data_IF_160731470922
#
_entry.id   IF_160731470922
#
_cell.length_a   1.000
_cell.length_b   1.000
_cell.length_c   1.000
_cell.angle_alpha   90.00
_cell.angle_beta   90.00
_cell.angle_gamma   90.00
#
_symmetry.space_group_name_H-M   'P 1'
#
loop_
_entity.id
_entity.type
_entity.pdbx_description
1 polymer ?
#
# COMPACT_ATOMS: atom_id res chain seq x y z
N UNK A 1 33.44 -26.22 -10.20
CA UNK A 1 32.14 -27.55 -10.27
C UNK A 1 31.04 -26.49 -11.72
N UNK A 2 31.15 -27.70 -12.55
CA UNK A 2 30.27 -27.10 -14.02
C UNK A 2 28.97 -27.62 -13.55
N UNK A 3 28.52 -26.18 -13.96
CA UNK A 3 27.14 -25.86 -13.72
C UNK A 3 26.57 -25.93 -14.91
N UNK A 4 26.94 -25.97 -15.74
CA UNK A 4 26.40 -26.80 -17.11
C UNK A 4 26.30 -27.99 -17.37
N UNK A 5 25.71 -28.49 -18.43
CA UNK A 5 25.80 -30.06 -18.99
C UNK A 5 27.02 -29.58 -19.65
N UNK A 6 26.98 -31.00 -20.61
CA UNK A 6 27.94 -31.24 -21.97
C UNK A 6 27.11 -30.01 -22.86
N UNK A 7 26.22 -30.02 -23.27
CA UNK A 7 25.21 -29.56 -23.86
C UNK A 7 25.23 -27.99 -23.79
N UNK A 8 25.88 -27.24 -22.92
CA UNK A 8 25.74 -25.59 -22.43
C UNK A 8 24.76 -25.70 -21.66
N UNK A 9 23.63 -26.53 -21.26
CA UNK A 9 22.46 -25.92 -20.41
C UNK A 9 23.15 -26.27 -19.56
N UNK A 10 21.93 -25.03 -18.13
CA UNK A 10 22.35 -25.23 -16.94
C UNK A 10 21.26 -26.54 -16.39
N UNK A 11 22.97 -27.34 -15.34
CA UNK A 11 21.69 -28.44 -15.02
C UNK A 11 20.93 -27.57 -13.43
N UNK A 12 20.24 -29.05 -13.10
CA UNK A 12 19.19 -28.84 -12.08
C UNK A 12 19.92 -28.91 -10.85
N UNK A 13 20.44 -30.17 -10.74
CA UNK A 13 21.01 -30.39 -9.22
C UNK A 13 22.54 -30.91 -9.60
N UNK A 14 24.00 -31.04 -8.98
CA UNK A 14 24.75 -31.32 -9.07
C UNK A 14 24.96 -33.06 -8.98
N UNK A 15 25.24 -34.10 -10.34
CA UNK A 15 25.64 -35.47 -10.40
C UNK A 15 26.48 -35.75 -9.13
N UNK A 16 25.44 -36.53 -8.23
CA UNK A 16 26.46 -36.94 -6.85
C UNK A 16 26.04 -36.29 -5.31
N UNK A 17 25.49 -34.91 -5.51
CA UNK A 17 25.32 -34.21 -4.92
C UNK A 17 23.84 -34.63 -4.41
N UNK A 18 23.59 -33.76 -2.99
CA UNK A 18 22.08 -34.00 -2.29
C UNK A 18 20.94 -33.36 -3.02
N UNK A 19 20.22 -34.23 -3.43
CA UNK A 19 19.33 -33.51 -4.00
C UNK A 19 18.57 -32.35 -4.26
N UNK A 20 18.45 -31.74 -2.70
CA UNK A 20 18.30 -30.87 -1.92
C UNK A 20 18.96 -29.47 -2.61
N UNK A 21 20.03 -29.60 -3.11
CA UNK A 21 21.03 -28.65 -4.16
C UNK A 21 20.38 -28.36 -5.19
N UNK A 22 19.54 -27.43 -5.12
CA UNK A 22 18.85 -27.13 -6.54
C UNK A 22 19.64 -25.82 -7.04
N UNK A 23 19.81 -25.55 -8.14
CA UNK A 23 20.80 -24.99 -8.97
C UNK A 23 20.12 -23.51 -9.09
N UNK A 24 20.56 -22.54 -8.07
CA UNK A 24 20.35 -21.19 -7.98
C UNK A 24 20.02 -20.18 -9.28
N UNK A 25 20.85 -20.58 -10.29
CA UNK A 25 21.29 -19.90 -11.19
C UNK A 25 19.72 -19.75 -12.40
N UNK A 26 19.16 -21.20 -11.89
CA UNK A 26 17.61 -21.22 -12.69
C UNK A 26 16.61 -20.20 -12.58
N UNK A 27 17.00 -19.70 -11.25
CA UNK A 27 15.86 -19.11 -10.49
C UNK A 27 15.99 -17.52 -11.36
N UNK A 28 16.84 -17.22 -11.97
CA UNK A 28 17.52 -15.78 -13.05
C UNK A 28 16.27 -15.63 -14.05
N UNK A 29 15.94 -16.98 -14.64
CA UNK A 29 14.81 -17.18 -15.71
C UNK A 29 13.49 -17.53 -15.40
N UNK A 30 13.34 -18.29 -14.26
CA UNK A 30 12.25 -18.69 -13.87
C UNK A 30 11.52 -18.34 -12.07
N UNK A 31 11.84 -17.17 -11.61
CA UNK A 31 11.39 -16.41 -11.14
C UNK A 31 11.27 -14.99 -11.26
N UNK A 32 9.87 -14.78 -10.80
CA UNK A 32 9.57 -13.28 -10.93
C UNK A 32 8.60 -12.93 -10.11
N UNK A 33 9.42 -11.36 -9.42
CA UNK A 33 8.61 -10.86 -8.70
C UNK A 33 8.81 -9.02 -8.76
N UNK A 34 7.26 -8.95 -8.83
CA UNK A 34 6.49 -7.32 -9.43
C UNK A 34 6.58 -6.80 -8.13
N UNK A 35 7.04 -5.43 -8.16
CA UNK A 35 6.04 -4.67 -6.78
C UNK A 35 5.65 -3.57 -7.89
N UNK A 36 4.51 -3.32 -7.53
CA UNK A 36 3.65 -1.97 -8.14
C UNK A 36 3.30 -0.91 -6.72
N UNK A 37 3.43 0.08 -6.52
CA UNK A 37 3.08 1.16 -5.80
C UNK A 37 2.85 2.65 -6.34
N UNK A 38 1.80 3.03 -6.46
CA UNK A 38 1.38 4.04 -6.51
C UNK A 38 0.19 4.85 -5.17
N UNK A 39 0.90 5.83 -5.40
CA UNK A 39 0.24 7.18 -4.39
C UNK A 39 -0.37 8.28 -4.63
N UNK A 40 -1.95 8.54 -4.50
CA UNK A 40 -2.38 10.16 -4.84
C UNK A 40 -2.72 10.48 -3.49
N UNK A 41 -2.01 11.81 -3.48
CA UNK A 41 -1.84 12.54 -1.83
C UNK A 41 -2.27 14.38 -2.30
N UNK A 42 -3.67 14.76 -2.05
CA UNK A 42 -4.24 15.88 -2.41
C UNK A 42 -5.04 16.67 -1.39
N UNK A 43 -4.80 17.79 -1.45
CA UNK A 43 -5.20 18.65 -0.22
C UNK A 43 -5.39 19.80 -0.80
N UNK A 44 -6.83 20.25 -0.22
CA UNK A 44 -7.73 21.33 -0.71
C UNK A 44 -8.48 22.35 0.27
N UNK A 45 -8.02 23.59 0.34
CA UNK A 45 -8.76 24.23 1.28
C UNK A 45 -9.51 25.18 0.95
N UNK A 46 -10.35 25.89 1.39
CA UNK A 46 -11.35 27.07 1.29
C UNK A 46 -11.25 27.66 2.40
N UNK A 47 -10.68 28.81 2.56
CA UNK A 47 -10.91 30.45 3.43
C UNK A 47 -11.92 31.15 3.46
N UNK A 48 -12.69 31.57 4.21
CA UNK A 48 -14.05 32.37 4.24
C UNK A 48 -13.43 33.38 5.29
N UNK A 49 -14.01 34.49 5.29
CA UNK A 49 -14.04 35.37 6.24
C UNK A 49 -15.36 36.21 6.32
N UNK A 50 -15.75 35.14 7.66
CA UNK A 50 -17.14 35.51 8.02
C UNK A 50 -17.36 37.09 8.75
N UNK A 51 -18.86 37.88 9.06
CA UNK A 51 -18.93 38.55 9.79
C UNK A 51 -18.27 38.66 11.17
N UNK A 52 -18.24 39.71 11.98
CA UNK A 52 -17.30 39.71 13.44
C UNK A 52 -16.16 39.36 13.88
N UNK A 53 -15.05 39.81 12.48
CA UNK A 53 -13.58 39.36 12.57
C UNK A 53 -13.20 37.50 12.95
N UNK A 54 -14.61 36.69 12.21
CA UNK A 54 -14.10 35.22 12.47
C UNK A 54 -14.09 34.82 11.05
N UNK A 55 -12.37 34.16 10.83
CA UNK A 55 -12.37 33.06 9.77
C UNK A 55 -12.57 31.82 9.81
N UNK A 56 -12.73 31.12 8.63
CA UNK A 56 -13.57 29.96 8.65
C UNK A 56 -12.25 29.24 7.61
N UNK A 57 -11.83 28.20 7.88
CA UNK A 57 -11.19 27.23 7.30
C UNK A 57 -11.72 25.98 7.30
N UNK A 58 -12.06 25.36 5.68
CA UNK A 58 -12.20 24.15 5.61
C UNK A 58 -10.92 23.41 4.86
N UNK A 59 -10.54 22.39 5.42
CA UNK A 59 -9.20 21.44 4.65
C UNK A 59 -10.28 20.05 4.20
N UNK A 60 -9.55 19.25 3.31
CA UNK A 60 -10.06 18.33 2.76
C UNK A 60 -8.73 17.89 2.38
N UNK A 61 -8.18 16.27 3.12
CA UNK A 61 -7.18 15.98 2.69
C UNK A 61 -7.70 13.80 2.20
N UNK A 62 -6.67 14.09 1.03
CA UNK A 62 -7.12 12.74 0.18
C UNK A 62 -5.81 12.49 0.13
N UNK A 63 -5.82 10.47 0.60
CA UNK A 63 -4.91 9.89 0.36
C UNK A 63 -4.75 8.19 0.08
N UNK A 64 -4.80 8.17 -1.28
CA UNK A 64 -4.85 6.80 -1.27
C UNK A 64 -3.45 6.05 -2.69
N UNK A 65 -3.60 4.78 -1.87
CA UNK A 65 -1.99 4.49 -2.14
C UNK A 65 -2.61 2.41 -2.71
N UNK A 66 -2.72 2.38 -3.96
CA UNK A 66 -2.94 0.86 -3.85
C UNK A 66 -1.57 0.53 -4.10
N UNK A 67 -1.17 -1.39 -3.56
CA UNK A 67 -0.25 -1.75 -3.75
C UNK A 67 -1.00 -2.89 -4.64
N UNK A 68 0.05 -3.44 -5.85
CA UNK A 68 0.35 -4.82 -6.23
C UNK A 68 1.60 -5.19 -5.90
N UNK A 69 1.46 -6.97 -5.51
CA UNK A 69 2.48 -7.62 -5.26
C UNK A 69 2.05 -8.65 -5.83
N UNK A 70 3.60 -9.16 -7.50
CA UNK A 70 2.92 -10.19 -7.95
C UNK A 70 4.07 -11.45 -8.22
N UNK A 71 4.17 -12.77 -7.35
CA UNK A 71 5.19 -13.70 -7.99
C UNK A 71 4.75 -14.65 -8.71
N UNK A 72 5.97 -14.76 -9.30
CA UNK A 72 5.99 -15.94 -9.98
C UNK A 72 6.93 -17.21 -10.09
N UNK A 73 6.71 -18.40 -9.81
CA UNK A 73 8.04 -19.71 -9.58
C UNK A 73 7.56 -20.35 -10.98
N UNK A 74 8.38 -20.86 -11.97
CA UNK A 74 8.22 -21.85 -12.66
C UNK A 74 8.78 -23.35 -12.37
N UNK A 75 8.39 -24.33 -13.04
CA UNK A 75 8.79 -25.49 -12.99
C UNK A 75 10.66 -25.78 -12.65
N UNK A 76 10.99 -25.15 -13.08
CA UNK A 76 12.51 -25.17 -12.91
C UNK A 76 12.85 -24.40 -11.76
N UNK A 77 12.58 -23.54 -10.95
CA UNK A 77 12.64 -22.74 -9.94
C UNK A 77 13.14 -23.54 -8.68
N UNK A 78 14.26 -23.09 -7.33
CA UNK A 78 14.38 -23.27 -6.29
C UNK A 78 13.09 -23.52 -5.30
N UNK A 79 12.11 -23.08 -5.80
CA UNK A 79 11.00 -23.14 -4.86
C UNK A 79 9.71 -24.24 -5.59
N UNK A 80 9.92 -24.35 -6.66
CA UNK A 80 9.45 -25.74 -7.60
C UNK A 80 10.02 -27.03 -7.20
N UNK A 81 11.35 -26.86 -7.74
CA UNK A 81 12.06 -28.03 -7.61
C UNK A 81 11.54 -29.25 -8.89
N UNK A 82 11.45 -29.05 -9.96
CA UNK A 82 10.85 -29.89 -10.55
C UNK A 82 8.65 -30.05 -10.73
N UNK A 83 8.34 -29.38 -9.78
CA UNK A 83 6.87 -29.05 -9.37
C UNK A 83 5.77 -27.68 -10.07
N UNK A 84 4.80 -28.38 -11.21
CA UNK A 84 4.69 -27.44 -11.70
C UNK A 84 4.55 -26.12 -11.54
N UNK A 85 4.31 -25.15 -12.29
CA UNK A 85 4.80 -23.79 -11.99
C UNK A 85 3.81 -23.00 -10.84
N UNK A 86 4.11 -22.23 -10.27
CA UNK A 86 3.25 -21.16 -9.03
C UNK A 86 2.78 -19.80 -9.58
N UNK A 87 1.88 -19.22 -8.78
CA UNK A 87 1.80 -17.58 -8.48
C UNK A 87 1.05 -17.24 -7.66
N UNK A 88 1.22 -16.09 -7.81
CA UNK A 88 0.96 -15.25 -6.30
C UNK A 88 0.63 -14.14 -6.75
N UNK A 89 -0.58 -13.70 -6.74
CA UNK A 89 -1.42 -12.41 -7.11
C UNK A 89 -2.03 -11.67 -5.60
N UNK A 90 -1.13 -10.78 -5.31
CA UNK A 90 -1.67 -9.65 -4.06
C UNK A 90 -2.06 -8.33 -4.30
N UNK A 91 -3.19 -8.12 -3.59
CA UNK A 91 -3.54 -6.62 -3.94
C UNK A 91 -3.93 -6.16 -2.57
N UNK A 92 -3.43 -4.82 -2.45
CA UNK A 92 -3.66 -3.99 -1.44
C UNK A 92 -4.56 -2.65 -1.68
N UNK A 93 -5.32 -2.12 -1.42
CA UNK A 93 -5.70 -0.86 -1.05
C UNK A 93 -5.88 0.05 -0.54
N UNK A 94 -5.10 1.37 -0.20
CA UNK A 94 -5.71 2.32 1.33
C UNK A 94 -5.63 3.49 0.59
N UNK A 95 -7.26 3.75 1.56
CA UNK A 95 -7.62 5.13 1.01
C UNK A 95 -7.72 5.65 2.42
N UNK A 96 -7.51 7.15 2.43
CA UNK A 96 -7.48 7.56 3.94
C UNK A 96 -8.24 9.32 3.59
N UNK A 97 -9.02 9.51 4.34
CA UNK A 97 -10.13 11.09 3.97
C UNK A 97 -9.64 11.76 5.14
N UNK A 98 -9.46 12.96 5.30
CA UNK A 98 -9.62 13.73 6.70
C UNK A 98 -10.18 15.09 5.78
N UNK A 99 -11.07 15.38 7.12
CA UNK A 99 -11.85 16.70 6.51
C UNK A 99 -11.57 17.12 7.64
N UNK A 100 -10.93 18.83 8.35
CA UNK A 100 -10.76 19.62 9.02
C UNK A 100 -11.59 20.90 9.05
N UNK A 101 -13.12 21.51 9.73
CA UNK A 101 -12.98 22.72 10.01
C UNK A 101 -12.60 23.68 10.95
N UNK A 102 -11.90 24.63 11.01
CA UNK A 102 -11.20 25.44 11.33
C UNK A 102 -12.03 26.84 11.85
N UNK A 103 -12.41 27.30 13.08
CA UNK A 103 -12.81 28.38 13.64
C UNK A 103 -11.66 29.46 14.14
N UNK A 104 -11.31 30.63 13.40
CA UNK A 104 -10.49 31.27 14.07
C UNK A 104 -11.29 32.99 14.62
N UNK A 105 -11.14 33.62 15.53
CA UNK A 105 -11.50 34.47 16.54
C UNK A 105 -10.36 35.35 16.66
N UNK A 106 -9.45 36.35 16.45
CA UNK A 106 -9.04 37.23 16.89
C UNK A 106 -9.60 38.52 17.08
N UNK A 107 -9.18 39.66 18.34
CA UNK A 107 -9.76 40.38 18.63
C UNK A 107 -8.98 41.53 19.57
N UNK A 108 -8.55 42.59 19.15
CA UNK A 108 -8.32 43.56 20.17
C UNK A 108 -8.78 44.46 21.20
N UNK A 109 -8.86 44.28 22.51
CA UNK A 109 -9.98 45.38 22.99
C UNK A 109 -9.11 46.10 23.97
N UNK A 110 -9.46 47.28 24.17
CA UNK A 110 -8.34 48.42 25.20
C UNK A 110 -7.67 49.01 24.36
N UNK A 111 -7.02 48.59 23.11
CA UNK A 111 -5.68 48.95 22.54
C UNK A 111 -4.81 47.62 23.16
N UNK A 112 -4.72 47.06 24.58
CA UNK A 112 -3.81 46.53 25.29
C UNK A 112 -4.52 44.96 25.64
N UNK A 113 -4.93 44.73 25.30
CA UNK A 113 -5.49 43.17 25.22
C UNK A 113 -5.84 42.58 24.16
N UNK A 114 -5.78 41.51 23.57
CA UNK A 114 -5.58 40.68 22.64
C UNK A 114 -5.89 39.24 22.91
N UNK A 115 -7.06 38.82 22.44
CA UNK A 115 -7.81 37.43 22.56
C UNK A 115 -7.73 37.05 21.35
N UNK A 116 -7.46 36.05 20.90
CA UNK A 116 -7.18 35.03 20.02
C UNK A 116 -7.84 33.49 20.76
N UNK A 117 -9.20 33.20 19.41
CA UNK A 117 -9.83 31.92 19.46
C UNK A 117 -9.52 30.57 18.54
N UNK A 118 -9.20 29.46 18.84
CA UNK A 118 -9.20 28.71 17.64
C UNK A 118 -9.86 27.67 17.61
N UNK A 119 -11.00 26.99 17.13
CA UNK A 119 -11.73 25.89 16.89
C UNK A 119 -11.45 24.88 16.12
N UNK A 120 -11.13 23.47 16.24
CA UNK A 120 -10.88 22.49 15.46
C UNK A 120 -12.21 21.68 15.72
N UNK A 121 -12.70 21.19 14.60
CA UNK A 121 -13.58 19.78 13.92
C UNK A 121 -13.19 18.85 12.96
N UNK A 122 -12.37 17.74 13.40
CA UNK A 122 -11.97 17.50 12.35
C UNK A 122 -12.47 15.56 12.48
N UNK A 123 -12.58 15.31 11.36
CA UNK A 123 -13.10 13.84 10.79
C UNK A 123 -11.85 13.03 9.76
N UNK A 124 -11.36 11.94 10.60
CA UNK A 124 -10.82 11.18 9.41
C UNK A 124 -11.23 9.65 9.35
N UNK A 125 -11.37 9.18 8.06
CA UNK A 125 -11.80 7.60 7.86
C UNK A 125 -10.73 7.02 6.69
N UNK A 126 -9.66 5.79 7.24
CA UNK A 126 -9.44 4.99 6.66
C UNK A 126 -9.84 3.88 6.08
N UNK A 127 -9.96 3.24 5.02
CA UNK A 127 -10.45 2.08 4.67
C UNK A 127 -9.01 1.11 4.04
N UNK A 128 -8.89 0.21 4.56
CA UNK A 128 -7.19 -1.06 4.11
C UNK A 128 -8.20 -1.73 3.69
N UNK A 129 -8.01 -2.41 2.26
CA UNK A 129 -8.62 -3.58 1.62
C UNK A 129 -7.57 -4.30 1.28
N UNK A 130 -7.14 -5.96 1.46
CA UNK A 130 -6.58 -6.16 0.78
C UNK A 130 -7.19 -7.86 0.09
N UNK A 131 -6.72 -8.48 -0.89
CA UNK A 131 -7.05 -9.67 -1.63
C UNK A 131 -5.58 -10.33 -1.94
N UNK A 132 -5.45 -11.40 -1.87
CA UNK A 132 -4.48 -12.79 -2.30
C UNK A 132 -4.86 -13.86 -2.86
N UNK A 133 -4.19 -13.99 -3.73
CA UNK A 133 -4.45 -15.26 -4.56
C UNK A 133 -3.38 -16.39 -4.49
N UNK A 134 -3.26 -17.68 -4.10
CA UNK A 134 -2.12 -18.33 -4.55
C UNK A 134 -2.91 -19.80 -5.23
N UNK A 135 -1.41 -19.96 -6.49
CA UNK A 135 -2.03 -21.25 -6.81
C UNK A 135 -1.20 -21.65 -7.34
N UNK A 136 -1.10 -22.79 -7.87
CA UNK A 136 -0.35 -23.96 -8.19
C UNK A 136 -0.56 -24.40 -9.60
N UNK A 137 0.30 -25.13 -10.26
CA UNK A 137 0.02 -26.25 -10.97
C UNK A 137 -0.69 -25.24 -12.80
N UNK A 138 -0.01 -24.08 -13.34
CA UNK A 138 -0.12 -23.59 -13.66
C UNK A 138 0.17 -23.93 -15.35
N UNK A 139 -0.85 -24.18 -15.99
CA UNK A 139 -0.48 -24.82 -17.68
C UNK A 139 0.30 -23.99 -18.60
N UNK A 140 0.63 -22.85 -18.29
CA UNK A 140 0.85 -21.54 -19.15
C UNK A 140 2.04 -20.55 -18.58
N UNK A 141 3.16 -21.53 -18.55
CA UNK A 141 4.40 -20.25 -17.89
C UNK A 141 4.95 -19.10 -17.72
N UNK A 142 4.50 -18.96 -19.08
CA UNK A 142 5.13 -17.75 -19.70
C UNK A 142 3.70 -16.81 -19.69
N UNK A 143 2.40 -16.82 -19.39
CA UNK A 143 1.55 -16.26 -18.46
C UNK A 143 1.84 -15.77 -16.84
N UNK A 144 2.74 -16.10 -16.66
CA UNK A 144 3.25 -15.95 -15.19
C UNK A 144 1.97 -15.77 -14.37
N UNK A 145 1.69 -14.43 -13.67
CA UNK A 145 0.72 -14.39 -12.95
C UNK A 145 -0.37 -13.73 -13.18
N UNK A 146 -0.45 -13.45 -14.58
CA UNK A 146 -1.38 -12.90 -15.52
C UNK A 146 -2.97 -13.37 -15.84
N UNK A 147 -2.79 -14.43 -15.52
CA UNK A 147 -3.42 -15.81 -15.87
C UNK A 147 -3.72 -17.19 -14.62
N UNK A 148 -3.73 -16.33 -14.00
CA UNK A 148 -3.90 -17.81 -12.32
C UNK A 148 -5.07 -18.07 -12.46
N UNK A 149 -6.43 -17.82 -13.62
CA UNK A 149 -7.27 -18.66 -13.74
C UNK A 149 -7.33 -19.77 -14.29
N UNK A 150 -6.23 -19.66 -14.99
CA UNK A 150 -6.09 -21.00 -15.77
C UNK A 150 -5.80 -22.55 -14.85
N UNK A 151 -5.28 -22.05 -13.26
CA UNK A 151 -4.36 -22.80 -12.42
C UNK A 151 -5.24 -23.78 -12.37
N UNK A 152 -4.71 -25.08 -11.92
CA UNK A 152 -5.42 -26.34 -11.80
C UNK A 152 -6.15 -26.68 -10.50
N UNK A 153 -4.57 -25.78 -9.60
CA UNK A 153 -4.63 -25.96 -8.42
C UNK A 153 -4.81 -24.59 -7.40
N UNK A 154 -6.05 -24.07 -6.95
CA UNK A 154 -5.87 -23.00 -5.89
C UNK A 154 -5.22 -23.47 -4.42
N UNK A 155 -4.38 -22.85 -3.82
CA UNK A 155 -3.27 -22.69 -2.61
C UNK A 155 -4.33 -21.98 -1.76
N UNK A 156 -4.49 -21.04 -1.76
CA UNK A 156 -4.97 -20.14 -0.68
C UNK A 156 -5.74 -19.00 -1.52
N UNK A 157 -6.57 -18.70 -0.98
CA UNK A 157 -7.54 -17.55 -1.10
C UNK A 157 -7.74 -16.63 0.45
N UNK A 158 -7.26 -15.77 0.33
CA UNK A 158 -7.50 -14.29 1.33
C UNK A 158 -7.82 -13.15 1.31
N UNK A 159 -8.55 -12.73 2.02
CA UNK A 159 -9.19 -11.16 1.73
C UNK A 159 -9.64 -10.59 3.15
N UNK A 160 -9.23 -9.21 3.13
CA UNK A 160 -8.80 -8.73 4.93
C UNK A 160 -9.40 -7.14 4.37
N UNK A 161 -10.49 -6.87 5.44
CA UNK A 161 -11.13 -5.43 5.19
C UNK A 161 -11.22 -4.98 6.61
N UNK A 162 -10.64 -3.67 7.01
CA UNK A 162 -10.57 -2.80 7.90
C UNK A 162 -10.94 -1.33 7.91
N UNK A 163 -11.91 -0.93 8.61
CA UNK A 163 -12.05 0.25 8.59
C UNK A 163 -11.90 1.12 9.54
N UNK A 164 -11.28 2.12 9.97
CA UNK A 164 -11.82 3.40 11.28
C UNK A 164 -12.08 4.45 10.78
N UNK A 165 -12.72 5.17 11.72
CA UNK A 165 -12.91 6.65 11.65
C UNK A 165 -12.74 7.13 12.84
N UNK A 166 -12.19 8.18 12.97
CA UNK A 166 -11.85 9.39 14.27
C UNK A 166 -12.60 10.74 13.74
N UNK A 167 -13.33 10.99 14.82
CA UNK A 167 -13.81 12.75 15.45
C UNK A 167 -12.95 12.96 16.40
N UNK A 168 -12.60 14.06 15.88
CA UNK A 168 -11.87 15.04 16.92
C UNK A 168 -12.45 16.52 16.93
N UNK A 169 -12.13 17.10 18.29
CA UNK A 169 -12.69 18.28 18.64
C UNK A 169 -11.11 19.00 19.41
N UNK A 170 -10.68 20.19 19.69
CA UNK A 170 -10.16 21.26 19.52
C UNK A 170 -10.97 22.74 20.20
N UNK A 171 -10.26 23.10 21.15
CA UNK A 171 -10.67 24.83 21.64
C UNK A 171 -9.10 24.52 22.22
N UNK A 172 -8.54 26.30 21.28
CA UNK A 172 -7.80 27.13 21.60
C UNK A 172 -8.29 28.48 22.45
N UNK A 173 -7.46 28.93 23.36
CA UNK A 173 -7.27 30.31 23.73
C UNK A 173 -6.04 30.83 23.84
N UNK A 174 -5.86 31.72 22.94
CA UNK A 174 -4.68 32.91 23.30
C UNK A 174 -5.18 34.04 23.93
N UNK A 175 -4.32 34.60 25.22
CA UNK A 175 -4.36 35.79 25.38
C UNK A 175 -3.07 36.89 25.53
N UNK A 176 -3.12 37.78 25.31
CA UNK A 176 -2.20 38.55 25.06
C UNK A 176 -2.14 39.94 25.75
N UNK A 177 -1.37 40.42 26.63
CA UNK A 177 -1.61 41.92 27.40
C UNK A 177 -0.50 42.40 27.43
N UNK A 178 -0.35 43.79 26.98
CA UNK A 178 0.36 44.84 26.17
C UNK A 178 2.15 43.95 25.84
N UNK A 179 1.78 43.58 24.28
CA UNK A 179 2.67 43.38 23.58
C UNK A 179 3.43 44.59 22.94
#
# INVERSE_FOLDING_TARGET
>A
ADIYDTDGRLITSRPGNDPQLWNQFLNLDNMKKEIKKDRFLGSYYLDVTLPFDIKYRSNVGIDIGPWYGNEFYGALSSDRSGSPARAVNARDNRRMYTWENLLFYNKTFKKDHTLGLTFLQSIQQETYEKSEIKVKDLPYENQTWNNVGSAQTIESVSSDYQRWNLASFMGRVNYNYKD
#
